data_IF_028683503380
#
_entry.id   IF_028683503380
#
_cell.length_a   1.000
_cell.length_b   1.000
_cell.length_c   1.000
_cell.angle_alpha   90.00
_cell.angle_beta   90.00
_cell.angle_gamma   90.00
#
_symmetry.space_group_name_H-M   'P 1'
#
loop_
_entity.id
_entity.type
_entity.pdbx_description
1 polymer ?
#
# COMPACT_ATOMS: atom_id res chain seq x y z
N UNK A 1 40.06 6.13 11.35
CA UNK A 1 39.24 4.86 11.97
C UNK A 1 38.55 5.31 13.51
N UNK A 2 39.75 6.14 14.38
CA UNK A 2 39.22 6.69 15.53
C UNK A 2 38.34 7.74 15.11
N UNK A 3 39.50 8.70 14.31
CA UNK A 3 38.67 10.16 13.91
C UNK A 3 37.19 10.45 13.70
N UNK A 4 36.94 9.45 12.39
CA UNK A 4 35.96 9.04 12.21
C UNK A 4 34.94 8.97 13.33
N UNK A 5 35.04 8.18 14.53
CA UNK A 5 34.23 7.51 15.20
C UNK A 5 33.99 8.81 16.19
N UNK A 6 35.02 9.58 16.20
CA UNK A 6 35.46 10.85 17.33
C UNK A 6 34.05 12.36 16.73
N UNK A 7 34.38 12.16 15.47
CA UNK A 7 33.33 12.83 14.76
C UNK A 7 32.32 12.42 14.77
N UNK A 8 31.68 11.64 14.57
CA UNK A 8 30.35 11.26 14.81
C UNK A 8 29.99 11.30 16.74
N UNK A 9 30.75 11.17 17.21
CA UNK A 9 30.23 11.13 18.76
C UNK A 9 29.98 12.64 19.05
N UNK A 10 30.97 13.64 18.38
CA UNK A 10 30.92 15.09 18.03
C UNK A 10 29.34 15.61 17.95
N UNK A 11 28.76 14.89 16.92
CA UNK A 11 27.59 15.00 16.25
C UNK A 11 26.43 14.75 17.62
N UNK A 12 26.46 13.80 17.85
CA UNK A 12 25.75 13.17 19.02
C UNK A 12 25.78 14.19 20.14
N UNK A 13 26.51 14.62 20.26
CA UNK A 13 26.77 15.62 21.60
C UNK A 13 25.23 16.44 22.02
N UNK A 14 25.40 17.31 20.84
CA UNK A 14 24.02 18.35 21.47
C UNK A 14 22.55 17.81 21.37
N UNK A 15 22.17 16.60 21.12
CA UNK A 15 21.13 15.84 21.37
C UNK A 15 20.92 15.16 22.64
N UNK A 16 22.01 14.63 23.25
CA UNK A 16 22.40 14.04 24.35
C UNK A 16 22.55 14.90 25.36
N UNK A 17 23.13 16.26 25.02
CA UNK A 17 22.93 17.33 26.33
C UNK A 17 21.47 17.87 26.39
N UNK A 18 20.54 18.16 25.40
CA UNK A 18 19.49 18.78 25.48
C UNK A 18 18.74 17.46 26.28
N UNK A 19 19.12 15.81 26.24
CA UNK A 19 18.53 15.23 26.89
C UNK A 19 18.69 15.33 28.30
N UNK A 20 19.84 15.49 29.12
CA UNK A 20 20.15 15.77 30.23
C UNK A 20 19.78 17.24 30.60
N UNK A 21 19.11 18.54 29.70
CA UNK A 21 18.80 19.74 30.09
C UNK A 21 17.72 19.51 30.49
N UNK A 22 17.23 18.61 29.68
CA UNK A 22 14.89 18.23 30.01
C UNK A 22 15.23 17.65 30.88
N UNK A 23 15.84 16.57 31.79
CA UNK A 23 15.51 16.10 32.98
C UNK A 23 15.52 14.44 32.26
N UNK A 24 15.24 14.06 30.83
CA UNK A 24 14.54 12.84 30.44
C UNK A 24 15.43 11.40 31.09
N UNK A 25 17.15 11.67 30.99
CA UNK A 25 17.83 11.05 31.54
C UNK A 25 18.87 11.81 32.30
N UNK A 26 19.66 10.45 33.26
CA UNK A 26 20.49 10.96 34.24
C UNK A 26 21.76 10.98 33.54
N UNK A 27 22.86 11.68 34.36
CA UNK A 27 24.20 11.78 33.88
C UNK A 27 24.68 10.17 33.57
N UNK A 28 24.12 9.53 34.38
CA UNK A 28 25.09 8.29 34.81
C UNK A 28 23.99 7.39 33.12
N UNK A 29 23.06 7.90 32.81
CA UNK A 29 22.40 6.79 31.96
C UNK A 29 23.04 7.42 30.35
N UNK A 30 22.93 8.72 30.21
CA UNK A 30 23.58 9.47 28.88
C UNK A 30 25.26 8.49 29.22
N UNK A 31 26.41 8.78 30.19
CA UNK A 31 27.61 7.96 30.08
C UNK A 31 27.29 6.52 29.37
N UNK A 32 26.63 5.84 29.87
CA UNK A 32 26.28 4.66 29.31
C UNK A 32 25.88 4.18 27.98
N UNK A 33 24.73 5.20 27.42
CA UNK A 33 24.57 5.64 26.12
C UNK A 33 25.34 6.07 25.27
N UNK A 34 26.53 7.16 25.36
CA UNK A 34 27.10 7.31 24.97
C UNK A 34 28.49 6.04 24.19
N UNK A 35 28.57 5.69 25.50
CA UNK A 35 29.39 4.12 25.35
C UNK A 35 29.22 3.15 24.82
N UNK A 36 27.31 2.91 24.92
CA UNK A 36 26.77 1.60 23.74
C UNK A 36 26.82 2.22 22.46
N UNK A 37 27.02 3.96 22.00
CA UNK A 37 27.13 4.47 20.66
C UNK A 37 28.27 4.36 20.29
N UNK A 38 29.28 4.34 20.81
CA UNK A 38 30.47 4.34 20.58
C UNK A 38 30.78 3.19 20.03
N UNK A 39 30.50 1.96 20.90
CA UNK A 39 30.82 0.47 20.71
C UNK A 39 30.08 -0.16 19.55
N UNK A 40 28.81 0.63 18.89
CA UNK A 40 28.51 0.33 17.55
C UNK A 40 28.97 1.07 16.33
N UNK A 41 29.39 2.38 16.63
CA UNK A 41 30.26 3.16 15.71
C UNK A 41 31.56 2.53 15.83
N UNK A 42 32.15 1.86 16.42
CA UNK A 42 33.68 1.38 16.29
C UNK A 42 33.31 0.13 15.55
N UNK A 43 32.11 -0.40 15.60
CA UNK A 43 31.92 -1.82 15.14
C UNK A 43 31.89 -1.55 13.76
N UNK A 44 30.86 -0.76 13.17
CA UNK A 44 30.40 -0.07 11.91
C UNK A 44 31.64 0.52 10.64
N UNK A 45 32.48 1.25 11.79
CA UNK A 45 34.03 1.37 11.22
C UNK A 45 34.93 0.33 10.82
N UNK A 46 34.64 -0.61 11.00
CA UNK A 46 35.92 -1.93 10.47
C UNK A 46 36.03 -2.00 9.24
N UNK A 47 36.95 -2.66 8.45
CA UNK A 47 37.19 -2.43 7.22
C UNK A 47 36.15 -3.57 6.65
N UNK A 48 36.00 -4.76 7.07
CA UNK A 48 34.98 -5.63 6.93
C UNK A 48 33.81 -5.11 7.27
N UNK A 49 32.98 -4.70 6.67
CA UNK A 49 31.09 -4.49 7.27
C UNK A 49 30.66 -5.79 7.20
N UNK A 50 29.65 -5.70 8.54
CA UNK A 50 28.67 -7.08 8.92
C UNK A 50 27.31 -6.70 8.95
N UNK A 51 26.22 -6.77 8.27
CA UNK A 51 25.03 -6.60 7.88
C UNK A 51 24.49 -6.75 9.35
N UNK A 52 24.70 -7.81 10.11
CA UNK A 52 24.33 -7.78 11.38
C UNK A 52 24.85 -6.81 12.43
N UNK A 53 25.85 -6.10 12.15
CA UNK A 53 26.47 -4.98 13.13
C UNK A 53 25.40 -3.70 13.07
N UNK A 54 25.52 -3.42 11.31
CA UNK A 54 24.12 -2.58 11.33
C UNK A 54 22.54 -2.78 12.15
N UNK A 55 22.25 -3.99 11.64
CA UNK A 55 20.79 -4.26 12.26
C UNK A 55 20.84 -3.97 13.76
N UNK A 56 21.94 -4.65 14.45
CA UNK A 56 21.50 -4.28 15.81
C UNK A 56 22.16 -3.04 16.33
N UNK A 57 22.83 -2.11 15.79
CA UNK A 57 22.48 -1.00 15.77
C UNK A 57 21.39 0.28 15.96
N UNK A 58 20.83 -0.59 14.32
CA UNK A 58 19.37 0.66 14.16
C UNK A 58 18.42 -0.37 15.29
N UNK A 59 18.67 -1.68 15.46
CA UNK A 59 17.60 -2.06 16.22
C UNK A 59 17.22 -1.25 18.20
N UNK A 60 18.70 -1.01 18.08
CA UNK A 60 19.51 0.09 19.86
C UNK A 60 18.72 1.42 19.53
N UNK A 61 18.72 1.80 18.27
CA UNK A 61 18.46 3.15 18.29
C UNK A 61 17.09 3.81 18.04
N UNK A 62 16.40 2.72 17.69
CA UNK A 62 14.82 2.24 17.92
C UNK A 62 14.12 1.93 18.63
N UNK A 63 15.06 1.19 19.37
CA UNK A 63 14.72 0.83 20.76
C UNK A 63 14.67 1.93 21.87
N UNK A 64 16.23 2.50 21.94
CA UNK A 64 16.04 3.96 22.41
C UNK A 64 15.44 4.85 22.11
N UNK A 65 14.64 5.38 20.90
CA UNK A 65 13.64 6.33 20.53
C UNK A 65 12.41 5.96 21.12
N UNK A 66 12.03 4.29 20.81
CA UNK A 66 10.63 4.28 21.79
C UNK A 66 10.94 4.52 23.12
N UNK A 67 12.14 4.37 23.98
CA UNK A 67 12.21 4.52 25.76
C UNK A 67 11.93 6.21 25.34
N UNK A 68 12.49 6.92 24.88
CA UNK A 68 12.51 8.11 25.08
C UNK A 68 10.29 8.77 24.57
N UNK A 69 10.47 7.82 23.80
CA UNK A 69 8.49 8.26 23.87
C UNK A 69 7.94 8.28 24.47
N UNK A 70 8.13 6.79 25.49
CA UNK A 70 7.19 6.60 26.79
C UNK A 70 7.82 7.15 27.73
N UNK A 71 9.02 7.44 28.06
CA UNK A 71 9.51 8.71 29.20
C UNK A 71 8.40 9.92 28.67
N UNK A 72 8.59 10.65 27.95
CA UNK A 72 8.00 11.87 27.48
C UNK A 72 6.25 11.41 27.84
N UNK A 73 5.90 10.75 27.40
CA UNK A 73 4.39 10.49 27.89
C UNK A 73 3.83 9.97 29.28
N UNK A 74 5.17 10.17 30.00
CA UNK A 74 4.94 9.24 31.89
C UNK A 74 5.13 10.83 32.36
N UNK A 75 6.78 11.85 31.87
CA UNK A 75 6.90 13.07 32.19
C UNK A 75 5.59 13.75 32.11
N UNK A 76 4.92 13.73 31.30
CA UNK A 76 3.92 14.60 30.53
C UNK A 76 4.52 16.23 29.58
N UNK A 77 6.30 15.74 29.46
CA UNK A 77 7.21 17.09 28.73
C UNK A 77 7.84 16.54 27.59
N UNK A 78 6.89 17.57 26.12
CA UNK A 78 7.28 17.51 25.14
C UNK A 78 8.04 18.66 24.48
N UNK A 79 8.84 19.41 25.64
CA UNK A 79 9.30 20.47 24.90
C UNK A 79 10.68 19.89 23.76
N UNK A 80 11.01 20.20 23.12
CA UNK A 80 12.55 20.20 22.29
C UNK A 80 12.02 18.47 21.77
N UNK A 81 11.28 18.30 21.37
CA UNK A 81 10.97 17.18 21.54
C UNK A 81 11.55 16.72 19.87
N UNK A 82 11.36 17.61 18.68
CA UNK A 82 11.84 17.41 16.94
C UNK A 82 14.00 18.02 17.30
N UNK A 83 13.90 18.26 18.00
CA UNK A 83 15.93 18.35 18.58
C UNK A 83 16.60 16.87 18.22
N UNK A 84 15.67 16.76 19.42
CA UNK A 84 15.86 14.64 20.08
C UNK A 84 15.94 14.26 19.66
N UNK A 85 14.37 13.57 19.20
CA UNK A 85 13.41 12.25 17.96
C UNK A 85 14.22 12.55 16.73
N UNK A 86 14.24 13.90 15.95
CA UNK A 86 14.42 14.33 14.75
C UNK A 86 16.09 14.04 14.29
N UNK A 87 17.04 14.55 15.27
CA UNK A 87 18.61 13.47 15.00
C UNK A 87 18.26 12.33 15.44
N UNK A 88 17.99 11.46 16.34
CA UNK A 88 18.09 9.90 16.45
C UNK A 88 16.83 9.38 14.76
N UNK A 89 16.26 9.86 14.77
CA UNK A 89 15.82 9.42 13.11
C UNK A 89 16.39 9.97 12.41
N UNK A 90 16.97 10.70 12.30
CA UNK A 90 17.91 10.77 10.88
C UNK A 90 19.30 10.05 10.93
N UNK A 91 19.48 9.62 11.94
CA UNK A 91 20.72 8.64 12.04
C UNK A 91 20.16 7.51 11.94
N UNK A 92 19.47 6.89 12.46
CA UNK A 92 18.56 5.61 11.90
C UNK A 92 18.64 5.61 10.09
N UNK A 93 18.08 6.46 9.74
CA UNK A 93 17.88 6.93 7.90
C UNK A 93 19.19 6.85 7.62
N UNK A 94 20.34 7.26 8.16
CA UNK A 94 21.37 7.68 7.37
C UNK A 94 22.08 6.04 8.06
N UNK A 95 21.82 5.17 8.38
CA UNK A 95 22.51 3.53 8.81
C UNK A 95 21.76 2.63 7.77
N UNK A 96 20.18 2.79 7.55
CA UNK A 96 19.70 2.41 6.77
C UNK A 96 20.21 2.62 5.44
N UNK A 97 20.14 4.16 4.65
CA UNK A 97 20.83 4.38 3.52
C UNK A 97 22.43 3.33 3.45
N UNK A 98 22.96 3.42 4.48
CA UNK A 98 24.19 3.24 4.09
C UNK A 98 24.45 1.15 3.99
N UNK A 99 23.60 0.83 4.53
CA UNK A 99 23.08 -0.72 4.63
C UNK A 99 22.36 -1.05 3.11
N UNK A 100 21.31 -0.46 2.69
CA UNK A 100 21.14 0.02 1.06
C UNK A 100 21.97 -0.16 0.06
N UNK A 101 22.64 1.11 0.26
CA UNK A 101 23.88 0.96 -0.46
C UNK A 101 25.07 0.05 -0.83
N UNK A 102 25.18 -0.82 0.43
CA UNK A 102 25.98 -1.82 0.50
C UNK A 102 25.27 -3.46 0.14
N UNK A 103 24.40 -3.41 0.53
CA UNK A 103 23.44 -5.12 0.11
C UNK A 103 22.07 -4.68 -0.87
N UNK A 104 22.18 -4.26 -1.68
CA UNK A 104 20.87 -3.23 -2.26
C UNK A 104 19.94 -4.86 -2.81
N UNK A 105 20.71 -6.14 -2.69
CA UNK A 105 19.93 -7.30 -2.77
C UNK A 105 18.77 -7.67 -2.07
N UNK A 106 18.84 -7.63 -0.80
CA UNK A 106 18.24 -8.06 -0.04
C UNK A 106 16.71 -6.84 0.18
N UNK A 107 15.74 -7.41 -0.45
CA UNK A 107 14.42 -7.05 -0.22
C UNK A 107 14.02 -6.63 1.43
N UNK A 108 14.32 -7.36 1.98
CA UNK A 108 13.78 -7.30 3.63
C UNK A 108 14.29 -6.19 4.13
N UNK A 109 15.42 -5.53 3.96
CA UNK A 109 16.34 -4.67 4.48
C UNK A 109 15.24 -3.13 3.81
N UNK A 110 14.82 -3.02 2.87
CA UNK A 110 13.96 -2.07 2.16
C UNK A 110 12.64 -2.21 2.67
N UNK A 111 12.14 -3.71 2.63
CA UNK A 111 10.74 -3.09 3.48
C UNK A 111 10.65 -3.01 4.80
N UNK A 112 11.72 -2.97 5.98
CA UNK A 112 12.57 -2.72 7.15
C UNK A 112 12.47 -1.48 7.43
N UNK A 113 13.14 -0.80 6.24
CA UNK A 113 13.36 0.73 6.38
C UNK A 113 12.05 1.51 6.01
N UNK A 114 11.08 1.17 5.00
CA UNK A 114 10.40 1.64 4.67
C UNK A 114 9.33 1.40 5.84
N UNK A 115 9.09 0.43 6.25
CA UNK A 115 7.93 0.15 7.83
C UNK A 115 8.19 0.89 8.68
N UNK A 116 9.55 1.65 9.00
CA UNK A 116 10.23 2.93 9.88
C UNK A 116 9.60 3.87 9.13
N UNK A 117 9.84 4.01 7.91
CA UNK A 117 9.48 5.33 7.30
C UNK A 117 7.78 5.62 7.64
N UNK A 118 6.94 4.74 7.53
CA UNK A 118 5.72 4.82 8.12
C UNK A 118 5.48 4.84 9.10
N UNK A 119 5.82 3.99 9.89
CA UNK A 119 5.78 4.63 11.74
C UNK A 119 6.26 5.58 12.16
N UNK A 120 7.11 6.31 11.87
CA UNK A 120 7.51 7.88 11.95
C UNK A 120 6.96 8.87 11.08
N UNK A 121 5.89 8.51 10.32
CA UNK A 121 5.23 9.55 9.25
C UNK A 121 6.17 10.41 8.99
N UNK A 122 7.47 9.87 7.95
CA UNK A 122 8.44 10.58 7.33
C UNK A 122 8.15 10.26 6.11
N UNK A 123 6.91 10.92 5.08
CA UNK A 123 6.56 10.69 3.74
C UNK A 123 7.08 10.95 2.83
N UNK A 124 8.50 12.05 2.56
CA UNK A 124 9.25 12.34 2.10
C UNK A 124 10.66 11.50 1.84
N UNK A 125 11.12 11.11 2.53
CA UNK A 125 12.33 10.20 2.64
C UNK A 125 11.51 8.33 1.98
N UNK A 126 10.00 7.88 2.63
CA UNK A 126 9.60 6.97 2.23
C UNK A 126 9.22 7.07 0.44
N UNK A 127 9.04 8.41 -0.08
CA UNK A 127 8.78 8.43 -1.23
C UNK A 127 10.26 8.45 -2.60
N UNK A 128 11.06 9.08 -1.70
CA UNK A 128 12.90 9.03 -1.73
C UNK A 128 12.89 7.35 -1.89
N UNK A 129 12.65 6.50 -0.94
CA UNK A 129 12.84 4.99 -1.16
C UNK A 129 11.99 4.41 -2.08
N UNK A 130 10.47 4.44 -2.12
CA UNK A 130 10.34 3.85 -3.59
C UNK A 130 10.56 3.94 -4.88
N UNK A 131 11.16 5.35 -5.11
CA UNK A 131 11.84 5.90 -6.85
C UNK A 131 13.04 4.78 -6.59
N UNK A 132 14.40 4.58 -5.25
CA UNK A 132 14.99 4.21 -5.42
C UNK A 132 14.99 2.13 -5.19
N UNK A 133 14.13 2.15 -4.98
CA UNK A 133 13.70 0.07 -4.40
C UNK A 133 13.33 0.03 -6.30
N UNK A 134 12.67 0.52 -6.76
CA UNK A 134 12.16 0.48 -8.45
C UNK A 134 13.12 0.44 -9.13
N UNK A 135 14.02 1.74 -8.81
CA UNK A 135 15.25 1.46 -9.87
C UNK A 135 16.19 0.42 -9.86
N UNK A 136 16.16 -0.37 -8.88
CA UNK A 136 17.32 -1.16 -8.06
C UNK A 136 16.73 -2.79 -8.33
N UNK A 137 15.45 -2.19 -8.43
CA UNK A 137 14.87 -4.33 -8.66
C UNK A 137 13.52 -3.85 -9.25
N UNK A 138 13.93 -3.31 -10.87
CA UNK A 138 12.98 -2.94 -11.61
C UNK A 138 12.52 -4.43 -12.03
N UNK A 139 13.03 -5.72 -12.39
CA UNK A 139 13.05 -6.34 -12.62
C UNK A 139 12.06 -7.73 -12.45
N UNK A 140 11.86 -7.04 -11.04
CA UNK A 140 10.16 -7.71 -9.96
C UNK A 140 9.13 -6.86 -10.18
N UNK A 141 8.14 -7.20 -10.61
CA UNK A 141 6.61 -7.02 -10.73
C UNK A 141 6.03 -6.94 -9.18
N UNK A 142 6.51 -7.14 -8.10
CA UNK A 142 6.05 -7.51 -6.93
C UNK A 142 6.70 -5.84 -5.87
N UNK A 143 7.64 -5.76 -6.62
CA UNK A 143 8.25 -4.30 -5.81
C UNK A 143 7.63 -3.26 -6.54
N UNK A 144 7.09 -3.28 -7.44
CA UNK A 144 6.16 -1.95 -8.28
C UNK A 144 5.14 -1.97 -7.54
N UNK A 145 4.28 -3.14 -7.40
CA UNK A 145 2.92 -3.18 -6.22
C UNK A 145 3.21 -2.69 -5.09
N UNK A 146 4.53 -3.07 -4.06
CA UNK A 146 4.64 -3.22 -3.25
C UNK A 146 5.07 -1.00 -2.98
N UNK A 147 5.75 -0.65 -3.96
CA UNK A 147 6.02 1.04 -3.87
C UNK A 147 5.03 1.36 -4.08
N UNK A 148 3.95 1.19 -4.80
CA UNK A 148 2.96 1.52 -5.01
C UNK A 148 1.87 1.50 -3.81
N UNK A 149 1.41 0.40 -3.17
CA UNK A 149 1.39 0.31 -1.73
C UNK A 149 1.87 1.59 -0.77
N UNK A 150 3.49 1.85 -0.75
CA UNK A 150 3.99 2.42 -0.02
C UNK A 150 3.42 4.32 -0.13
N UNK A 151 3.32 4.41 -1.54
CA UNK A 151 3.00 5.59 -1.98
C UNK A 151 1.44 5.72 -1.28
N UNK A 152 0.64 5.42 -1.30
CA UNK A 152 -1.13 4.89 -1.00
C UNK A 152 -0.65 5.25 0.61
N UNK A 153 -0.05 4.97 1.11
CA UNK A 153 -0.20 5.20 2.67
C UNK A 153 0.61 6.23 3.23
N UNK A 154 1.64 6.64 2.19
CA UNK A 154 2.45 8.26 2.32
C UNK A 154 1.35 9.43 1.66
N UNK A 155 0.50 9.25 1.36
CA UNK A 155 0.01 10.62 0.55
C UNK A 155 -1.30 10.80 0.06
N UNK A 156 -1.96 11.63 -0.90
CA UNK A 156 -2.94 11.78 -1.41
C UNK A 156 -2.26 11.89 -2.91
N UNK A 157 -1.35 11.49 -3.37
CA UNK A 157 -0.91 11.82 -4.51
C UNK A 157 -1.20 11.16 -5.88
N UNK A 158 -2.36 10.20 -5.78
CA UNK A 158 -2.17 9.52 -6.67
C UNK A 158 -1.71 9.57 -8.03
N UNK A 159 -1.19 10.47 -8.53
CA UNK A 159 -0.29 10.92 -9.68
C UNK A 159 0.72 10.32 -9.39
N UNK A 160 1.70 9.87 -8.68
CA UNK A 160 2.71 8.99 -8.40
C UNK A 160 2.69 8.10 -8.50
N UNK A 161 1.62 7.74 -7.94
CA UNK A 161 1.34 5.81 -7.93
C UNK A 161 0.65 5.70 -9.29
N UNK A 162 -0.35 6.66 -10.17
CA UNK A 162 -0.24 6.22 -11.29
C UNK A 162 0.96 5.82 -12.14
N UNK A 163 1.62 6.99 -11.67
CA UNK A 163 3.02 7.08 -12.87
C UNK A 163 4.21 5.89 -12.55
N UNK A 164 4.25 5.55 -11.34
CA UNK A 164 4.57 3.86 -10.82
C UNK A 164 3.86 2.70 -11.76
N UNK A 165 2.71 2.81 -11.81
CA UNK A 165 2.15 1.55 -12.53
C UNK A 165 2.46 1.87 -13.94
N UNK A 166 2.15 3.17 -14.58
CA UNK A 166 2.47 3.37 -15.90
C UNK A 166 3.68 3.12 -16.58
N UNK A 167 5.18 3.19 -15.43
CA UNK A 167 6.24 2.80 -15.51
C UNK A 167 6.30 1.42 -15.49
N UNK A 168 5.67 0.79 -14.64
CA UNK A 168 5.96 -0.52 -14.38
C UNK A 168 5.31 -1.49 -15.72
N UNK A 169 4.02 -1.02 -16.29
CA UNK A 169 3.36 -1.73 -17.59
C UNK A 169 4.53 -1.94 -18.66
N UNK A 170 5.62 -0.72 -19.00
CA UNK A 170 6.72 -0.68 -20.00
C UNK A 170 7.77 -1.59 -19.61
N UNK A 171 7.65 -2.49 -18.93
CA UNK A 171 8.87 -3.24 -18.28
C UNK A 171 7.66 -4.71 -18.23
N UNK A 172 6.49 -4.92 -17.39
CA UNK A 172 6.00 -5.68 -16.73
C UNK A 172 4.39 -6.07 -17.49
N UNK A 173 4.31 -5.88 -18.83
CA UNK A 173 2.79 -6.03 -19.47
C UNK A 173 2.74 -7.66 -18.87
N UNK A 174 3.08 -8.13 -19.26
CA UNK A 174 3.24 -10.29 -19.26
C UNK A 174 2.40 -9.65 -18.01
N UNK A 175 2.55 -9.54 -16.22
CA UNK A 175 1.71 -9.99 -15.72
C UNK A 175 0.94 -9.39 -15.17
N UNK A 176 -0.27 -9.91 -14.90
CA UNK A 176 -1.93 -9.61 -14.74
C UNK A 176 -1.85 -8.82 -13.00
N UNK A 177 -0.52 -9.63 -12.06
CA UNK A 177 -0.59 -8.92 -10.93
C UNK A 177 -0.23 -7.40 -10.62
N UNK A 178 0.12 -6.59 -11.78
CA UNK A 178 0.18 -5.25 -11.47
C UNK A 178 -1.09 -4.74 -12.14
N UNK A 179 -1.73 -5.32 -12.78
CA UNK A 179 -3.11 -4.80 -13.36
C UNK A 179 -4.12 -4.39 -12.47
N UNK A 180 -3.86 -5.80 -11.76
CA UNK A 180 -5.31 -6.12 -10.56
C UNK A 180 -5.21 -5.42 -9.59
N UNK A 181 -3.70 -4.89 -9.12
CA UNK A 181 -3.42 -3.72 -7.90
C UNK A 181 -3.69 -2.59 -8.68
N UNK A 182 -3.12 -2.04 -9.32
CA UNK A 182 -3.47 -0.81 -10.26
C UNK A 182 -5.36 -0.32 -10.53
N UNK A 183 -5.34 -1.12 -10.69
CA UNK A 183 -7.25 -1.37 -10.72
C UNK A 183 -7.53 -0.85 -9.33
N UNK A 184 -7.22 -1.96 -8.13
CA UNK A 184 -7.98 -1.78 -6.83
C UNK A 184 -6.89 -0.25 -5.77
N UNK A 185 -6.20 0.25 -6.67
CA UNK A 185 -5.66 1.76 -6.31
C UNK A 185 -6.58 2.81 -7.21
N UNK A 186 -7.34 2.52 -7.91
CA UNK A 186 -7.57 3.34 -8.53
C UNK A 186 -9.14 3.18 -8.06
N UNK A 187 -9.63 2.74 -7.53
CA UNK A 187 -11.02 2.02 -6.69
C UNK A 187 -10.79 2.34 -5.44
N UNK A 188 -9.63 2.39 -4.86
CA UNK A 188 -9.52 3.01 -3.64
C UNK A 188 -9.51 4.39 -2.90
N UNK A 189 -9.05 4.80 -4.15
CA UNK A 189 -9.22 6.57 -4.65
C UNK A 189 -10.26 7.05 -4.82
N UNK A 190 -11.16 6.41 -5.99
CA UNK A 190 -12.46 7.10 -6.26
C UNK A 190 -12.91 6.62 -4.52
N UNK A 191 -13.55 5.98 -3.73
CA UNK A 191 -13.96 5.75 -2.72
C UNK A 191 -13.52 6.83 -2.19
N UNK A 192 -12.19 7.49 -1.99
CA UNK A 192 -11.62 8.04 -0.74
C UNK A 192 -12.19 9.72 -0.82
N UNK A 193 -12.22 9.56 -2.99
CA UNK A 193 -12.76 10.85 -3.69
C UNK A 193 -14.22 11.24 -2.92
N UNK A 194 -14.92 10.34 -3.05
CA UNK A 194 -16.65 10.28 -2.56
C UNK A 194 -17.08 10.76 -1.03
N UNK A 195 -16.10 9.61 -0.36
CA UNK A 195 -15.93 10.07 0.90
C UNK A 195 -15.56 11.65 1.34
N UNK A 196 -14.72 12.08 0.65
CA UNK A 196 -14.24 13.49 0.99
C UNK A 196 -15.43 14.37 0.28
N UNK A 197 -16.02 14.21 -0.95
CA UNK A 197 -17.13 15.13 -1.52
C UNK A 197 -18.55 14.77 -0.70
N UNK A 198 -18.83 13.60 0.55
CA UNK A 198 -20.02 13.48 1.09
C UNK A 198 -19.93 14.92 1.91
N UNK A 199 -18.47 14.25 2.95
CA UNK A 199 -18.39 15.12 4.21
C UNK A 199 -18.26 16.96 3.55
N UNK A 200 -18.30 17.32 2.21
CA UNK A 200 -17.87 18.69 1.84
C UNK A 200 -19.12 19.21 1.67
N UNK A 201 -20.09 18.27 1.09
CA UNK A 201 -21.33 18.92 0.27
C UNK A 201 -22.79 18.66 1.54
N UNK A 202 -22.17 17.82 2.31
CA UNK A 202 -23.72 17.87 3.76
C UNK A 202 -24.68 17.26 3.25
N UNK A 203 -25.72 17.34 1.47
CA UNK A 203 -26.52 17.31 1.12
C UNK A 203 -26.22 16.43 -0.16
N UNK A 204 -27.05 15.13 -0.46
CA UNK A 204 -26.60 14.43 -1.86
C UNK A 204 -27.45 15.73 -3.07
N UNK A 205 -26.12 16.65 -3.30
CA UNK A 205 -26.21 17.78 -4.73
C UNK A 205 -26.15 16.45 -6.24
N UNK A 206 -26.81 16.23 -6.38
CA UNK A 206 -26.95 15.21 -7.78
C UNK A 206 -25.66 15.97 -8.58
N UNK A 207 -24.73 15.12 -8.34
CA UNK A 207 -23.43 15.46 -9.69
C UNK A 207 -24.17 15.61 -11.01
N UNK A 208 -23.25 16.71 -11.66
CA UNK A 208 -23.91 16.40 -13.34
C UNK A 208 -22.87 15.90 -13.56
N UNK A 209 -22.79 15.04 -14.94
CA UNK A 209 -21.98 14.21 -15.08
C UNK A 209 -20.61 14.27 -15.86
N UNK A 210 -21.05 15.77 -15.99
CA UNK A 210 -19.63 16.14 -17.48
C UNK A 210 -18.93 17.03 -16.07
N UNK A 211 -18.42 17.14 -14.87
CA UNK A 211 -17.55 17.38 -14.75
C UNK A 211 -16.21 16.34 -14.32
N UNK A 212 -15.09 16.74 -15.02
CA UNK A 212 -14.18 15.70 -14.81
C UNK A 212 -14.27 15.06 -13.56
N UNK A 213 -13.99 15.35 -12.37
CA UNK A 213 -14.24 14.93 -10.63
C UNK A 213 -15.03 13.83 -10.74
N UNK A 214 -16.08 14.33 -10.69
CA UNK A 214 -17.52 13.12 -11.16
C UNK A 214 -17.34 12.32 -11.83
N UNK A 215 -16.78 11.93 -12.90
CA UNK A 215 -16.14 10.93 -13.89
C UNK A 215 -15.35 9.92 -13.09
N UNK A 216 -14.45 10.75 -12.28
CA UNK A 216 -13.22 9.90 -11.55
C UNK A 216 -13.87 9.41 -10.55
N UNK A 217 -14.69 10.31 -10.00
CA UNK A 217 -15.76 9.45 -8.37
C UNK A 217 -16.57 7.98 -8.78
N UNK A 218 -16.99 8.11 -10.36
CA UNK A 218 -17.61 6.59 -10.53
C UNK A 218 -16.51 5.83 -11.36
N UNK A 219 -15.15 5.91 -10.49
CA UNK A 219 -14.37 4.76 -10.92
C UNK A 219 -14.36 4.83 -12.87
N UNK A 220 -14.23 5.60 -13.29
CA UNK A 220 -14.21 5.76 -14.96
C UNK A 220 -12.56 5.14 -15.02
N UNK A 221 -11.70 5.61 -14.40
CA UNK A 221 -10.51 5.55 -14.36
C UNK A 221 -9.84 3.87 -14.56
N UNK A 222 -10.94 3.26 -13.47
CA UNK A 222 -10.90 2.00 -13.24
C UNK A 222 -11.35 1.23 -14.59
N UNK A 223 -12.30 1.35 -15.09
CA UNK A 223 -13.15 1.28 -16.38
C UNK A 223 -11.91 0.65 -17.03
N UNK A 224 -10.88 2.22 -17.37
CA UNK A 224 -10.16 1.85 -18.34
C UNK A 224 -8.94 1.11 -17.89
N UNK A 225 -8.36 0.96 -16.67
CA UNK A 225 -7.58 -0.06 -16.72
C UNK A 225 -7.86 -1.04 -16.94
N UNK A 226 -9.16 -1.36 -16.77
CA UNK A 226 -9.67 -2.70 -17.16
C UNK A 226 -10.15 -3.28 -18.65
N UNK A 227 -10.61 -1.69 -19.28
CA UNK A 227 -10.71 -2.23 -21.06
C UNK A 227 -9.09 -2.06 -21.54
N UNK A 228 -8.10 -1.86 -20.95
CA UNK A 228 -6.46 -1.99 -21.46
C UNK A 228 -6.51 -3.16 -21.33
N UNK A 229 -6.78 -3.90 -19.96
CA UNK A 229 -6.35 -5.22 -19.33
C UNK A 229 -7.25 -6.24 -20.26
N UNK A 230 -7.77 -6.25 -20.73
CA UNK A 230 -8.79 -7.38 -21.53
C UNK A 230 -8.25 -7.34 -22.80
N UNK A 231 -7.84 -5.98 -23.53
CA UNK A 231 -7.02 -5.86 -24.86
C UNK A 231 -5.52 -6.86 -24.87
N UNK A 232 -4.59 -6.45 -23.71
CA UNK A 232 -3.72 -7.32 -23.34
C UNK A 232 -4.39 -9.01 -23.20
N UNK A 233 -5.25 -9.41 -22.29
CA UNK A 233 -5.42 -10.36 -22.02
C UNK A 233 -6.54 -11.51 -22.30
N UNK A 234 -7.01 -11.50 -23.40
CA UNK A 234 -7.68 -11.63 -24.37
C UNK A 234 -8.65 -13.30 -23.85
N UNK A 235 -7.31 -13.67 -23.81
CA UNK A 235 -7.63 -15.58 -23.46
C UNK A 235 -7.92 -16.14 -21.62
N UNK A 236 -7.66 -14.95 -20.76
CA UNK A 236 -7.15 -15.53 -19.91
C UNK A 236 -8.50 -15.52 -18.43
N UNK A 237 -9.44 -15.99 -18.34
CA UNK A 237 -10.31 -16.20 -17.81
C UNK A 237 -10.41 -16.21 -16.67
N UNK A 238 -9.31 -16.46 -15.92
CA UNK A 238 -8.90 -16.34 -14.27
C UNK A 238 -8.32 -14.85 -13.64
N UNK A 239 -7.98 -13.81 -14.74
CA UNK A 239 -7.33 -12.45 -14.71
C UNK A 239 -8.71 -11.70 -14.69
N UNK A 240 -9.20 -12.25 -15.47
CA UNK A 240 -10.74 -11.08 -15.41
C UNK A 240 -11.83 -11.53 -14.52
N UNK A 241 -11.85 -12.52 -14.00
CA UNK A 241 -12.79 -12.27 -12.82
C UNK A 241 -12.25 -12.14 -11.61
N UNK A 242 -10.58 -12.07 -10.98
CA UNK A 242 -9.77 -11.52 -10.58
C UNK A 242 -10.45 -9.78 -10.17
N UNK A 243 -10.53 -9.44 -11.52
CA UNK A 243 -11.36 -8.16 -11.46
C UNK A 243 -12.69 -7.68 -10.90
N UNK A 244 -13.21 -9.13 -11.15
CA UNK A 244 -14.72 -9.08 -10.49
C UNK A 244 -15.06 -9.38 -9.03
N UNK A 245 -13.74 -10.22 -8.57
CA UNK A 245 -13.59 -10.59 -7.31
C UNK A 245 -13.07 -9.27 -6.35
N UNK A 246 -12.35 -8.11 -7.42
CA UNK A 246 -11.80 -7.26 -6.21
C UNK A 246 -13.07 -6.14 -5.94
N UNK A 247 -13.73 -6.20 -7.06
CA UNK A 247 -14.81 -5.11 -6.98
C UNK A 247 -15.92 -5.49 -5.91
N UNK A 248 -16.12 -6.96 -5.92
CA UNK A 248 -17.07 -7.19 -4.54
C UNK A 248 -16.87 -6.82 -3.59
N UNK A 249 -15.57 -7.12 -2.89
CA UNK A 249 -14.87 -6.35 -2.02
C UNK A 249 -15.50 -4.55 -2.00
N UNK A 250 -15.99 -4.14 -3.14
CA UNK A 250 -16.24 -2.32 -2.64
C UNK A 250 -17.81 -2.52 -2.99
N UNK A 251 -18.94 -3.44 -3.41
CA UNK A 251 -20.10 -3.19 -3.22
C UNK A 251 -20.79 -2.78 -2.24
N UNK A 252 -20.01 -3.23 -1.01
CA UNK A 252 -21.07 -2.79 0.02
C UNK A 252 -20.96 -1.41 0.58
N UNK A 253 -19.08 -0.57 0.18
CA UNK A 253 -19.04 0.44 0.44
C UNK A 253 -19.29 1.71 -0.21
N UNK A 254 -19.54 1.71 -1.27
CA UNK A 254 -19.85 2.77 -2.23
C UNK A 254 -20.38 2.81 -3.46
N UNK A 255 -20.98 3.64 -3.45
CA UNK A 255 -22.47 3.60 -4.39
C UNK A 255 -22.31 3.37 -6.30
N UNK A 256 -21.21 3.44 -7.02
CA UNK A 256 -20.46 3.90 -7.86
C UNK A 256 -20.11 1.62 -8.23
N UNK A 257 -20.07 1.25 -7.32
CA UNK A 257 -19.53 -0.18 -7.60
C UNK A 257 -20.33 -1.29 -8.25
N UNK A 258 -21.52 -0.93 -7.56
CA UNK A 258 -22.75 -2.13 -7.85
C UNK A 258 -23.04 -1.58 -10.25
N UNK A 259 -22.67 -0.21 -10.28
CA UNK A 259 -23.46 0.04 -11.84
C UNK A 259 -22.00 -0.49 -12.46
N UNK A 260 -20.71 -0.24 -12.32
CA UNK A 260 -19.41 -0.90 -13.04
C UNK A 260 -19.22 -1.98 -12.82
N UNK A 261 -19.43 -2.98 -11.86
CA UNK A 261 -19.58 -4.39 -11.96
C UNK A 261 -20.53 -4.89 -12.81
N UNK A 262 -21.81 -4.47 -12.62
CA UNK A 262 -22.70 -4.35 -13.90
C UNK A 262 -22.21 -4.64 -15.24
N UNK A 263 -21.82 -3.59 -16.14
CA UNK A 263 -21.36 -3.11 -16.77
C UNK A 263 -20.20 -4.14 -16.83
N UNK A 264 -18.92 -4.55 -16.17
CA UNK A 264 -17.68 -5.27 -16.24
C UNK A 264 -18.39 -6.27 -16.44
N UNK A 265 -19.81 -7.28 -15.93
CA UNK A 265 -20.01 -8.75 -16.01
C UNK A 265 -20.70 -8.75 -17.37
N UNK A 266 -21.26 -7.86 -18.21
CA UNK A 266 -21.92 -7.36 -19.14
C UNK A 266 -21.14 -7.45 -20.34
N UNK A 267 -19.43 -6.96 -19.95
CA UNK A 267 -19.06 -6.74 -20.94
C UNK A 267 -17.98 -8.20 -21.21
N UNK A 268 -18.07 -8.59 -19.92
CA UNK A 268 -17.26 -10.45 -19.87
C UNK A 268 -18.13 -11.46 -20.92
N UNK A 269 -19.20 -11.02 -20.16
CA UNK A 269 -20.67 -11.90 -20.87
C UNK A 269 -20.04 -12.00 -22.47
N UNK A 270 -20.42 -10.54 -23.06
CA UNK A 270 -20.20 -10.37 -24.48
C UNK A 270 -18.29 -11.48 -25.31
N UNK A 271 -17.70 -10.48 -24.05
CA UNK A 271 -16.10 -10.92 -24.74
C UNK A 271 -15.80 -12.89 -24.72
N UNK A 272 -16.54 -13.28 -23.87
CA UNK A 272 -16.45 -14.81 -23.61
C UNK A 272 -17.53 -15.68 -23.76
N UNK A 273 -18.64 -15.23 -24.72
CA UNK A 273 -19.40 -16.38 -25.15
C UNK A 273 -19.10 -18.04 -25.22
N UNK A 274 -18.26 -17.99 -25.72
CA UNK A 274 -17.32 -19.42 -26.34
C UNK A 274 -16.72 -20.06 -25.24
N UNK A 275 -16.64 -19.64 -24.10
CA UNK A 275 -15.34 -19.83 -22.99
C UNK A 275 -16.35 -21.01 -22.02
N UNK A 276 -16.95 -21.76 -21.48
CA UNK A 276 -17.56 -22.71 -20.67
C UNK A 276 -17.06 -22.22 -19.16
N UNK A 277 -15.97 -21.99 -19.04
CA UNK A 277 -15.36 -21.74 -17.67
C UNK A 277 -15.57 -20.18 -17.27
N UNK A 278 -15.78 -19.41 -18.28
CA UNK A 278 -16.00 -17.86 -17.73
C UNK A 278 -18.02 -18.03 -17.38
N UNK A 279 -18.81 -18.68 -18.29
CA UNK A 279 -19.87 -18.89 -18.20
C UNK A 279 -20.17 -19.40 -16.67
N UNK A 280 -19.32 -20.45 -16.42
CA UNK A 280 -19.37 -21.22 -15.18
C UNK A 280 -19.19 -20.36 -13.71
N UNK A 281 -18.24 -19.73 -13.88
CA UNK A 281 -17.60 -18.87 -13.21
C UNK A 281 -18.86 -17.64 -13.04
N UNK A 282 -19.10 -16.97 -14.02
CA UNK A 282 -20.64 -16.16 -13.63
C UNK A 282 -21.73 -16.37 -13.20
N UNK A 283 -22.27 -17.70 -13.65
CA UNK A 283 -22.90 -18.52 -12.69
C UNK A 283 -22.89 -18.51 -11.19
N UNK A 284 -22.14 -19.03 -11.27
CA UNK A 284 -21.30 -18.54 -9.80
C UNK A 284 -21.05 -17.67 -8.88
N UNK A 285 -20.92 -16.52 -9.49
CA UNK A 285 -20.87 -15.19 -9.15
C UNK A 285 -22.33 -14.75 -8.56
N UNK A 286 -23.39 -15.22 -9.21
CA UNK A 286 -24.72 -15.26 -8.68
C UNK A 286 -25.16 -15.66 -7.10
N UNK A 287 -23.83 -16.49 -6.65
CA UNK A 287 -24.00 -17.30 -5.20
C UNK A 287 -23.07 -16.77 -4.73
N UNK A 288 -22.12 -15.57 -4.82
CA UNK A 288 -21.54 -15.29 -3.69
C UNK A 288 -22.29 -14.13 -3.27
N UNK A 289 -22.18 -14.06 -1.48
CA UNK A 289 -22.86 -13.39 -0.59
C UNK A 289 -23.07 -12.04 -0.44
N UNK A 290 -21.68 -11.54 -1.72
CA UNK A 290 -20.96 -9.94 -1.30
C UNK A 290 -21.92 -9.20 -2.23
N UNK A 291 -22.95 -9.15 -2.59
CA UNK A 291 -24.21 -7.93 -3.15
C UNK A 291 -24.37 -7.25 -2.22
N UNK A 292 -24.01 -7.11 -0.43
CA UNK A 292 -24.00 -5.89 -0.36
C UNK A 292 -25.40 -5.53 0.27
N UNK A 293 -26.14 -6.41 0.38
CA UNK A 293 -27.92 -6.21 1.41
C UNK A 293 -28.10 -6.37 2.75
N UNK A 294 -27.53 -5.98 3.54
CA UNK A 294 -27.69 -6.93 5.03
C UNK A 294 -29.49 -6.52 5.29
N UNK A 295 -30.19 -7.42 5.07
CA UNK A 295 -31.23 -7.79 5.38
C UNK A 295 -31.40 -8.47 6.72
N UNK A 296 -32.01 -8.65 7.59
CA UNK A 296 -32.33 -9.36 8.53
C UNK A 296 -33.65 -10.22 8.24
N UNK A 297 -33.77 -11.53 8.43
CA UNK A 297 -34.52 -12.41 8.67
C UNK A 297 -35.19 -12.94 7.51
N UNK A 298 -36.46 -13.02 7.11
CA UNK A 298 -37.26 -14.04 5.69
C UNK A 298 -36.68 -13.46 4.77
N UNK A 299 -36.20 -12.31 4.47
CA UNK A 299 -35.70 -11.61 3.08
C UNK A 299 -34.12 -12.17 2.39
N UNK A 300 -33.90 -13.15 3.49
CA UNK A 300 -32.50 -13.61 2.94
C UNK A 300 -32.65 -14.63 2.40
N UNK A 301 -33.67 -15.28 2.71
CA UNK A 301 -34.01 -17.07 2.08
C UNK A 301 -34.48 -16.67 0.93
N UNK A 302 -35.29 -15.70 1.09
CA UNK A 302 -35.74 -14.85 -0.42
C UNK A 302 -34.89 -15.01 -1.67
N UNK A 303 -34.03 -13.94 -1.14
CA UNK A 303 -33.03 -13.06 -2.05
C UNK A 303 -31.74 -14.34 -2.21
N UNK A 304 -31.76 -15.43 -1.61
CA UNK A 304 -30.85 -16.85 -1.88
C UNK A 304 -31.69 -17.54 -2.78
N UNK A 305 -33.08 -17.79 -2.51
CA UNK A 305 -33.39 -18.71 -3.73
C UNK A 305 -33.75 -17.78 -5.19
N UNK A 306 -33.52 -16.49 -5.09
CA UNK A 306 -33.31 -15.56 -6.44
C UNK A 306 -31.85 -15.98 -7.06
N UNK A 307 -31.40 -15.84 -6.12
CA UNK A 307 -29.59 -15.99 -6.49
C UNK A 307 -29.42 -17.09 -6.92
N UNK A 308 -29.92 -17.98 -6.09
CA UNK A 308 -29.89 -19.64 -6.69
C UNK A 308 -30.45 -19.86 -8.15
N UNK A 309 -32.08 -19.25 -7.96
CA UNK A 309 -32.61 -19.30 -9.69
C UNK A 309 -32.26 -18.41 -10.71
N UNK A 310 -31.34 -17.23 -10.46
CA UNK A 310 -30.81 -16.55 -11.80
C UNK A 310 -29.43 -17.40 -12.53
N UNK A 311 -28.88 -18.15 -11.15
CA UNK A 311 -27.79 -18.99 -11.84
C UNK A 311 -28.40 -20.03 -11.88
N UNK A 312 -29.08 -21.02 -12.12
CA UNK A 312 -29.62 -22.12 -13.06
C UNK A 312 -29.91 -21.99 -14.31
N UNK A 313 -30.77 -20.38 -14.07
CA UNK A 313 -31.09 -19.96 -15.66
C UNK A 313 -29.77 -19.49 -16.55
N UNK A 314 -28.72 -19.05 -16.14
CA UNK A 314 -27.44 -18.76 -16.74
C UNK A 314 -26.61 -20.09 -17.07
N UNK A 315 -26.92 -21.44 -16.17
CA UNK A 315 -26.91 -22.53 -16.79
C UNK A 315 -27.09 -23.24 -17.18
N UNK A 316 -29.01 -23.10 -17.47
CA UNK A 316 -29.96 -23.39 -19.16
C UNK A 316 -29.22 -23.35 -19.85
N UNK A 317 -29.44 -22.18 -20.20
CA UNK A 317 -28.94 -20.66 -21.22
C UNK A 317 -27.51 -21.28 -22.05
N UNK A 318 -26.57 -21.67 -20.87
CA UNK A 318 -24.91 -22.24 -21.37
C UNK A 318 -25.30 -23.35 -21.56
N UNK A 319 -26.04 -24.45 -21.34
CA UNK A 319 -26.56 -25.78 -21.85
C UNK A 319 -27.04 -25.74 -23.25
N UNK A 320 -28.39 -24.71 -22.91
CA UNK A 320 -28.97 -24.49 -24.74
C UNK A 320 -28.19 -24.17 -25.83
N UNK A 321 -27.19 -23.51 -25.37
CA UNK A 321 -25.87 -22.72 -26.34
C UNK A 321 -24.96 -23.65 -26.86
N UNK A 322 -24.80 -24.92 -25.91
CA UNK A 322 -23.98 -26.00 -26.01
C UNK A 322 -24.56 -27.22 -26.85
N UNK A 323 -25.73 -27.34 -27.22
CA UNK A 323 -26.71 -28.35 -27.74
C UNK A 323 -27.07 -27.60 -29.30
N UNK A 324 -26.80 -25.82 -29.48
CA UNK A 324 -27.36 -25.46 -30.29
C UNK A 324 -25.99 -25.15 -31.50
N UNK A 325 -24.97 -25.53 -31.06
CA UNK A 325 -23.62 -25.45 -31.86
C UNK A 325 -23.39 -26.80 -32.47
#
# INVERSE_FOLDING_TARGET
MAELVNQHAEEMLPELEQMQRVGLFSTAEIKAVIKKRSAHEYKLVRKTKVMKDFLAYIQYEVNFLGLIHKRRKREHYFFKQDEIEYAIVSRIHRLFKQMISRWPEDLKLWISHAKFCIKWNKKVQLSKLCTRIVQVHASNPKVWILAAKWELECGDAMDKVRALFLRSFKLHLTSPEIWHEYFRAELLFAEKLQKRFKILTREDTSLNDDVGENALMKGKAAKTVYTNAIKNFPKDVNVHLKFLDILSDFIGSTDFALPLFNELKDDLGELNCNNAKMRACLAKLHLKENLGIAHEGRDKALEKKSRISNCYREFDQAVTDVNNN
#
